data_IF_013716069479
#
_entry.id   IF_013716069479
#
_cell.length_a   1.000
_cell.length_b   1.000
_cell.length_c   1.000
_cell.angle_alpha   90.00
_cell.angle_beta   90.00
_cell.angle_gamma   90.00
#
_symmetry.space_group_name_H-M   'P 1'
#
loop_
_entity.id
_entity.type
_entity.pdbx_description
1 polymer ?
#
# COMPACT_ATOMS: atom_id res chain seq x y z
N UNK A 1 -17.14 4.56 -28.66
CA UNK A 1 -15.56 3.59 -28.11
C UNK A 1 -15.31 3.84 -26.90
N UNK A 2 -15.78 2.70 -26.25
CA UNK A 2 -15.63 2.62 -24.99
C UNK A 2 -14.39 1.45 -24.90
N UNK A 3 -12.88 1.32 -25.42
CA UNK A 3 -12.40 0.79 -25.25
C UNK A 3 -11.73 1.13 -23.71
N UNK A 4 -11.65 0.59 -22.43
CA UNK A 4 -11.23 1.46 -21.53
C UNK A 4 -10.86 0.69 -20.15
N UNK A 5 -11.75 -0.51 -20.04
CA UNK A 5 -10.86 -1.28 -18.64
C UNK A 5 -9.95 -2.11 -19.05
N UNK A 6 -10.05 -3.28 -20.22
CA UNK A 6 -9.18 -4.00 -20.56
C UNK A 6 -7.49 -3.27 -20.65
N UNK A 7 -7.15 -2.85 -21.30
CA UNK A 7 -6.18 -1.61 -21.64
C UNK A 7 -5.49 -1.49 -20.30
N UNK A 8 -6.14 -0.54 -19.78
CA UNK A 8 -5.77 -0.01 -18.46
C UNK A 8 -5.66 -0.78 -17.54
N UNK A 9 -6.37 -2.20 -17.12
CA UNK A 9 -5.93 -3.13 -16.77
C UNK A 9 -4.67 -3.67 -16.96
N UNK A 10 -4.26 -3.95 -18.20
CA UNK A 10 -3.24 -4.25 -18.92
C UNK A 10 -1.56 -3.48 -18.61
N UNK A 11 -1.65 -1.87 -19.20
CA UNK A 11 -1.07 -1.26 -18.28
C UNK A 11 -0.36 -1.09 -17.02
N UNK A 12 -1.53 -1.10 -15.77
CA UNK A 12 -0.87 -1.37 -14.78
C UNK A 12 -0.67 -2.99 -14.34
N UNK A 13 -0.78 -4.05 -15.02
CA UNK A 13 -0.12 -5.37 -14.68
C UNK A 13 1.40 -4.99 -14.73
N UNK A 14 1.34 -4.85 -16.55
CA UNK A 14 2.92 -4.50 -16.70
C UNK A 14 3.96 -3.52 -16.21
N UNK A 15 3.12 -2.65 -15.53
CA UNK A 15 3.95 -1.69 -14.70
C UNK A 15 4.53 -1.93 -13.28
N UNK A 16 3.16 -2.79 -12.46
CA UNK A 16 3.56 -3.97 -11.74
C UNK A 16 4.56 -4.51 -11.60
N UNK A 17 4.66 -5.53 -12.94
CA UNK A 17 5.68 -6.41 -13.01
C UNK A 17 7.31 -5.43 -13.37
N UNK A 18 7.64 -4.42 -14.26
CA UNK A 18 8.82 -3.53 -13.89
C UNK A 18 9.06 -3.01 -12.79
N UNK A 19 8.10 -2.62 -11.58
CA UNK A 19 7.94 -1.63 -11.12
C UNK A 19 7.24 -2.34 -10.00
N UNK A 20 7.57 -3.29 -8.76
CA UNK A 20 6.49 -4.06 -8.40
C UNK A 20 5.99 -2.92 -6.98
N UNK A 21 6.62 -1.91 -6.39
CA UNK A 21 6.16 -0.41 -5.55
C UNK A 21 5.14 0.10 -6.71
N UNK A 22 5.08 -0.11 -7.64
CA UNK A 22 4.26 1.34 -8.55
C UNK A 22 2.57 1.42 -7.96
N UNK A 23 2.35 0.70 -7.47
CA UNK A 23 1.03 0.64 -6.70
C UNK A 23 0.82 1.89 -5.72
N UNK A 24 2.11 1.31 -4.82
CA UNK A 24 1.75 2.16 -3.71
C UNK A 24 2.72 3.48 -4.21
N UNK A 25 4.02 3.80 -4.65
CA UNK A 25 4.12 4.47 -5.23
C UNK A 25 3.28 5.57 -6.01
N UNK A 26 2.70 5.19 -6.84
CA UNK A 26 1.39 6.19 -7.43
C UNK A 26 0.26 6.58 -6.50
N UNK A 27 -0.41 5.45 -5.47
CA UNK A 27 -0.88 6.09 -4.38
C UNK A 27 -0.35 7.19 -3.48
N UNK A 28 0.73 7.35 -3.15
CA UNK A 28 1.59 8.04 -2.20
C UNK A 28 1.55 9.36 -3.63
N UNK A 29 1.62 9.04 -4.45
CA UNK A 29 1.76 10.52 -5.30
C UNK A 29 0.81 11.29 -5.71
N UNK A 30 -0.60 10.29 -5.77
CA UNK A 30 -1.89 10.90 -5.61
C UNK A 30 -2.68 11.76 -4.42
N UNK A 31 -1.72 10.56 -3.70
CA UNK A 31 -2.32 11.53 -2.01
C UNK A 31 -1.67 12.00 -1.11
N UNK A 32 -0.81 12.83 -1.00
CA UNK A 32 0.24 13.34 -0.23
C UNK A 32 0.10 13.48 0.95
N UNK A 33 1.05 12.74 1.37
CA UNK A 33 0.85 12.45 2.81
C UNK A 33 1.22 13.63 3.46
N UNK A 34 -0.14 13.57 5.02
CA UNK A 34 0.00 14.73 5.95
C UNK A 34 0.49 14.00 7.31
N UNK A 35 -0.51 12.89 7.17
CA UNK A 35 0.03 12.21 8.93
C UNK A 35 0.00 11.12 8.83
N UNK A 36 0.75 10.07 9.23
CA UNK A 36 0.00 8.40 9.92
C UNK A 36 0.12 8.18 11.25
N UNK A 37 -0.89 7.60 11.51
CA UNK A 37 -1.11 7.03 13.02
C UNK A 37 -1.03 5.89 13.44
N UNK A 38 -0.33 5.10 13.79
CA UNK A 38 -0.78 3.50 14.41
C UNK A 38 -1.40 3.35 15.27
N UNK A 39 -2.80 2.66 14.96
CA UNK A 39 -3.92 2.53 15.68
C UNK A 39 -3.52 1.39 16.55
N UNK A 40 -3.17 0.47 15.60
CA UNK A 40 -2.91 -1.26 16.01
C UNK A 40 -1.46 -1.75 15.88
N UNK A 41 -1.14 -2.44 16.39
CA UNK A 41 -0.10 -3.56 16.50
C UNK A 41 -0.69 -4.89 17.35
N UNK A 42 -0.20 -6.04 16.21
CA UNK A 42 -0.43 -7.58 16.27
C UNK A 42 0.70 -8.11 16.28
N UNK A 43 1.23 -8.83 17.08
CA UNK A 43 2.88 -9.52 17.23
C UNK A 43 2.08 -11.19 17.32
N UNK A 44 2.26 -11.82 16.16
CA UNK A 44 2.42 -13.23 16.38
C UNK A 44 3.98 -14.02 16.16
N UNK A 45 3.74 -15.46 16.10
CA UNK A 45 4.91 -15.83 16.21
C UNK A 45 5.42 -15.93 14.89
N UNK A 46 4.81 -15.88 13.90
CA UNK A 46 4.39 -15.66 12.29
C UNK A 46 4.13 -15.11 11.58
N UNK A 47 3.90 -13.76 12.23
CA UNK A 47 3.77 -12.66 11.30
C UNK A 47 3.61 -11.24 12.45
N UNK A 48 4.01 -10.09 12.02
CA UNK A 48 3.77 -8.86 12.48
C UNK A 48 2.99 -8.15 11.66
N UNK A 49 1.57 -7.61 12.25
CA UNK A 49 0.36 -6.64 11.57
C UNK A 49 0.18 -5.39 12.29
N UNK A 50 0.45 -4.11 11.22
CA UNK A 50 0.57 -3.12 12.04
C UNK A 50 -0.43 -2.51 11.14
N UNK A 51 -1.44 -2.09 12.56
CA UNK A 51 -2.67 -1.18 11.59
C UNK A 51 -2.23 0.18 11.43
N UNK A 52 -2.87 0.91 10.73
CA UNK A 52 -2.37 3.04 10.64
C UNK A 52 -3.86 3.04 9.94
N UNK A 53 -4.16 4.58 10.49
CA UNK A 53 -4.76 5.67 10.08
C UNK A 53 -3.62 6.71 9.63
N UNK A 54 -4.00 6.44 8.04
CA UNK A 54 -3.51 7.37 6.75
C UNK A 54 -4.36 8.52 7.25
N UNK A 55 -3.86 10.08 6.83
CA UNK A 55 -4.40 10.95 6.79
C UNK A 55 -3.33 11.49 5.33
N UNK A 56 -4.64 11.62 4.28
CA UNK A 56 -3.56 12.01 3.01
C UNK A 56 -4.64 13.12 2.36
N UNK A 57 -3.90 14.23 1.98
CA UNK A 57 -5.17 15.69 1.95
C UNK A 57 -6.04 15.59 2.94
N UNK A 58 -7.95 15.77 2.44
CA UNK A 58 -8.36 15.41 3.45
C UNK A 58 -9.18 14.07 3.45
N UNK A 59 -8.71 12.90 3.14
CA UNK A 59 -9.23 11.53 3.36
C UNK A 59 -8.56 10.86 4.04
N UNK A 60 -9.38 9.77 4.81
CA UNK A 60 -8.65 8.97 6.05
C UNK A 60 -8.72 8.15 5.04
N UNK A 61 -7.91 6.85 5.25
CA UNK A 61 -7.16 5.65 5.27
C UNK A 61 -7.25 4.91 6.14
N UNK A 62 -7.63 3.77 6.18
CA UNK A 62 -7.07 2.48 7.18
C UNK A 62 -5.96 1.66 6.75
N UNK A 63 -4.44 1.95 6.61
CA UNK A 63 -4.03 0.88 6.16
C UNK A 63 -2.77 -0.28 7.27
N UNK A 64 -3.45 -1.26 6.78
CA UNK A 64 -2.57 -2.67 7.48
C UNK A 64 -1.60 -3.08 6.52
N UNK A 65 -0.29 -2.96 7.20
CA UNK A 65 0.75 -3.53 7.02
C UNK A 65 1.28 -5.20 7.77
N UNK A 66 1.11 -6.37 6.67
CA UNK A 66 1.46 -7.29 7.25
C UNK A 66 3.29 -7.88 7.04
N UNK A 67 3.99 -7.80 7.67
CA UNK A 67 5.17 -8.33 7.82
C UNK A 67 5.59 -9.87 8.45
N UNK A 68 6.25 -10.23 7.34
CA UNK A 68 6.65 -11.77 7.59
C UNK A 68 7.72 -12.24 8.17
N UNK A 69 8.08 -13.09 9.24
CA UNK A 69 9.18 -12.92 9.62
C UNK A 69 10.30 -13.87 8.93
N UNK A 70 11.65 -12.72 9.05
CA UNK A 70 12.85 -13.54 8.13
C UNK A 70 12.72 -12.29 7.26
N UNK A 71 11.99 -11.80 7.03
CA UNK A 71 11.97 -10.66 6.25
C UNK A 71 12.80 -8.93 6.34
N UNK A 72 13.03 -8.03 5.54
CA UNK A 72 14.12 -7.20 5.72
C UNK A 72 13.62 -6.03 6.83
N UNK A 73 11.77 -6.48 7.15
CA UNK A 73 11.42 -5.25 7.80
C UNK A 73 11.15 -6.46 9.32
N UNK A 74 11.61 -7.32 9.38
CA UNK A 74 11.00 -8.53 10.48
C UNK A 74 11.28 -7.37 11.42
N UNK A 75 12.35 -6.84 12.12
CA UNK A 75 12.92 -6.39 13.55
C UNK A 75 12.17 -5.68 14.04
#
# INVERSE_FOLDING_TARGET
>A
MTKQPKARAALIIRKIKYDPGYLIKNFFYQNALNTFQVLNKIQAIDRRLITGGLLANITKFLISLEIKPGGPYAE
#
